data_IF_929205024357
#
_entry.id   IF_929205024357
#
_cell.length_a   1.000
_cell.length_b   1.000
_cell.length_c   1.000
_cell.angle_alpha   90.00
_cell.angle_beta   90.00
_cell.angle_gamma   90.00
#
_symmetry.space_group_name_H-M   'P 1'
#
loop_
_entity.id
_entity.type
_entity.pdbx_description
1 polymer ?
#
# COMPACT_ATOMS: atom_id res chain seq x y z
N UNK A 1 -17.24 -14.38 13.52
CA UNK A 1 -18.43 -14.18 12.07
C UNK A 1 -17.32 -13.23 11.15
N UNK A 2 -17.44 -13.89 9.95
CA UNK A 2 -16.48 -13.09 9.04
C UNK A 2 -16.81 -11.25 9.13
N UNK A 3 -16.74 -10.35 9.37
CA UNK A 3 -16.88 -9.35 9.19
C UNK A 3 -17.07 -8.74 7.39
N UNK A 4 -18.13 -8.07 7.51
CA UNK A 4 -18.24 -7.55 5.84
C UNK A 4 -17.83 -7.10 5.64
N UNK A 5 -16.92 -7.24 4.27
CA UNK A 5 -15.82 -6.29 3.11
C UNK A 5 -16.76 -4.94 2.81
N UNK A 6 -16.08 -3.96 3.58
CA UNK A 6 -16.41 -2.48 3.45
C UNK A 6 -15.23 -2.04 1.98
N UNK A 7 -15.78 -1.19 0.70
CA UNK A 7 -15.06 -0.75 -0.10
C UNK A 7 -14.78 0.57 0.40
N UNK A 8 -13.33 0.85 0.75
CA UNK A 8 -12.89 1.58 0.71
C UNK A 8 -12.12 1.76 2.13
N UNK A 9 -10.71 2.26 1.77
CA UNK A 9 -9.43 2.07 2.93
C UNK A 9 -9.12 0.76 3.48
N UNK A 10 -8.23 0.31 1.92
CA UNK A 10 -7.63 -0.95 2.59
C UNK A 10 -6.16 -0.58 1.68
N UNK A 11 -4.71 -0.58 3.17
CA UNK A 11 -3.37 -1.06 2.83
C UNK A 11 -3.54 -1.83 4.29
N UNK A 12 -3.48 -2.92 4.34
CA UNK A 12 -2.51 -3.98 3.61
C UNK A 12 -3.28 -4.57 2.26
N UNK A 13 -2.27 -4.84 1.36
CA UNK A 13 -2.53 -5.62 -0.47
C UNK A 13 -2.33 -6.98 -0.55
N UNK A 14 -1.76 -7.21 0.64
CA UNK A 14 -0.08 -8.41 0.39
C UNK A 14 -1.03 -9.49 -0.77
N UNK A 15 -2.20 -9.72 -0.28
CA UNK A 15 -2.71 -11.31 -1.29
C UNK A 15 -2.77 -10.67 -2.69
N UNK A 16 -3.09 -9.21 -3.00
CA UNK A 16 -3.52 -8.68 -4.20
C UNK A 16 -2.82 -8.32 -5.07
N UNK A 17 -1.77 -8.11 -4.41
CA UNK A 17 -0.11 -7.61 -5.00
C UNK A 17 0.61 -9.07 -5.07
N UNK A 18 0.45 -9.83 -4.28
CA UNK A 18 0.82 -11.40 -4.66
C UNK A 18 -0.01 -11.84 -6.22
N UNK A 19 -1.06 -11.86 -5.42
CA UNK A 19 -2.10 -12.18 -7.08
C UNK A 19 -1.54 -11.43 -8.73
N UNK A 20 -1.38 -9.91 -8.48
CA UNK A 20 -0.89 -9.12 -9.60
C UNK A 20 0.39 -9.92 -10.38
N UNK A 21 1.80 -9.78 -9.05
CA UNK A 21 3.06 -10.39 -9.51
C UNK A 21 2.85 -11.89 -9.78
N UNK A 22 1.89 -12.60 -9.86
CA UNK A 22 2.12 -14.13 -9.70
C UNK A 22 1.07 -14.08 -11.27
N UNK A 23 0.54 -13.06 -11.71
CA UNK A 23 -0.21 -13.04 -13.08
C UNK A 23 0.92 -12.30 -13.78
N UNK A 24 1.50 -11.08 -13.57
CA UNK A 24 2.46 -10.56 -14.44
C UNK A 24 3.62 -11.75 -14.64
N UNK A 25 4.14 -12.45 -14.29
CA UNK A 25 4.93 -13.75 -14.30
C UNK A 25 4.20 -15.05 -15.06
N UNK A 26 3.13 -15.17 -15.49
CA UNK A 26 2.74 -15.47 -16.51
C UNK A 26 2.42 -14.97 -17.91
N UNK A 27 2.64 -13.72 -17.91
CA UNK A 27 2.37 -12.85 -19.14
C UNK A 27 3.88 -12.31 -19.41
N UNK A 28 5.28 -12.23 -18.50
CA UNK A 28 6.77 -11.89 -18.81
C UNK A 28 7.37 -13.16 -18.63
N UNK A 29 7.51 -14.24 -19.05
CA UNK A 29 7.63 -15.11 -18.23
C UNK A 29 9.73 -15.36 -18.47
N UNK A 30 10.11 -13.88 -19.31
CA UNK A 30 11.49 -13.51 -18.78
C UNK A 30 11.97 -12.88 -17.73
N UNK A 31 10.45 -12.68 -16.90
CA UNK A 31 10.71 -12.10 -15.63
C UNK A 31 10.41 -13.22 -14.86
N UNK A 32 9.59 -14.12 -14.76
CA UNK A 32 8.95 -14.86 -14.11
C UNK A 32 9.98 -15.39 -12.49
N UNK A 33 10.44 -15.52 -12.80
CA UNK A 33 11.35 -16.09 -11.49
C UNK A 33 11.35 -14.91 -10.61
N UNK A 34 11.68 -13.85 -11.00
CA UNK A 34 12.34 -12.20 -10.28
C UNK A 34 10.51 -11.67 -9.37
N UNK A 35 9.41 -12.09 -10.33
CA UNK A 35 8.48 -11.65 -9.96
C UNK A 35 7.66 -12.29 -8.62
N UNK A 36 7.80 -14.15 -9.22
CA UNK A 36 7.46 -15.26 -7.56
C UNK A 36 8.32 -15.00 -6.69
N UNK A 37 9.88 -14.80 -6.63
CA UNK A 37 10.37 -14.16 -5.67
C UNK A 37 9.93 -13.07 -4.92
N UNK A 38 9.48 -12.05 -5.62
CA UNK A 38 9.32 -11.12 -4.82
C UNK A 38 7.88 -11.39 -4.47
N UNK A 39 7.23 -12.29 -4.98
CA UNK A 39 5.39 -12.28 -4.32
C UNK A 39 6.05 -13.06 -3.15
N UNK A 40 6.82 -13.98 -2.99
CA UNK A 40 7.16 -14.94 -2.40
C UNK A 40 7.64 -14.54 -0.73
N UNK A 41 8.18 -13.44 -0.87
CA UNK A 41 8.92 -12.29 0.31
C UNK A 41 8.04 -11.38 0.73
N UNK A 42 6.65 -11.43 0.21
CA UNK A 42 5.92 -10.54 0.63
C UNK A 42 4.85 -10.75 2.00
N UNK A 43 5.30 -9.52 2.64
CA UNK A 43 4.27 -10.39 3.97
C UNK A 43 3.56 -9.26 4.48
N UNK A 44 2.23 -9.87 5.28
CA UNK A 44 1.36 -8.99 5.68
C UNK A 44 1.14 -8.72 7.11
N UNK A 45 1.52 -7.45 7.80
CA UNK A 45 1.03 -7.07 9.02
C UNK A 45 -0.17 -7.21 9.41
N UNK A 46 -1.63 -7.34 8.41
CA UNK A 46 -2.94 -7.63 8.44
C UNK A 46 -3.56 -8.29 9.78
N UNK A 47 -2.95 -9.19 9.58
CA UNK A 47 -3.38 -10.42 10.46
C UNK A 47 -2.99 -9.89 11.86
N UNK A 48 -1.95 -9.09 12.11
CA UNK A 48 -1.32 -9.26 13.40
C UNK A 48 -2.55 -7.93 14.05
N UNK A 49 -3.13 -6.72 13.44
CA UNK A 49 -3.67 -6.09 13.68
C UNK A 49 -5.12 -6.35 13.63
N UNK A 50 -5.37 -7.77 13.20
CA UNK A 50 -6.75 -8.20 12.99
C UNK A 50 -7.12 -8.99 14.60
N UNK A 51 -6.10 -9.58 14.79
CA UNK A 51 -6.15 -10.90 15.80
C UNK A 51 -5.63 -10.34 16.73
N UNK A 52 -4.39 -9.44 17.00
CA UNK A 52 -3.37 -9.14 18.75
C UNK A 52 -3.70 -8.03 18.72
N UNK A 53 -4.03 -6.90 17.82
CA UNK A 53 -3.67 -5.57 17.87
C UNK A 53 -5.12 -4.30 17.80
N UNK A 54 -5.71 -4.31 18.58
CA UNK A 54 -7.10 -3.73 17.94
C UNK A 54 -7.36 -1.81 18.99
N UNK A 55 -7.00 -0.87 18.70
CA UNK A 55 -6.86 0.24 19.36
C UNK A 55 -8.20 1.00 18.45
N UNK A 56 -8.60 1.52 19.58
CA UNK A 56 -10.12 2.43 19.28
C UNK A 56 -10.34 3.09 18.71
N UNK A 57 -8.82 4.00 18.56
CA UNK A 57 -8.76 5.00 17.94
C UNK A 57 -8.27 5.02 16.49
N UNK A 58 -8.52 3.32 15.69
CA UNK A 58 -8.35 2.99 14.28
C UNK A 58 -9.93 3.09 13.78
N UNK A 59 -10.98 3.30 14.75
CA UNK A 59 -12.20 3.73 14.31
C UNK A 59 -12.48 2.61 13.40
N UNK A 60 -12.99 2.28 12.28
CA UNK A 60 -13.79 1.19 11.53
C UNK A 60 -13.23 0.41 10.88
N UNK A 61 -11.39 0.56 10.58
CA UNK A 61 -10.72 0.00 9.66
C UNK A 61 -9.21 -0.83 10.42
N UNK A 62 -8.96 -1.24 10.51
CA UNK A 62 -7.64 -1.94 10.75
C UNK A 62 -6.51 -1.74 9.40
N UNK A 63 -6.84 -0.54 8.72
CA UNK A 63 -6.08 -0.64 7.44
C UNK A 63 -4.03 0.39 7.54
N UNK A 64 -3.39 0.45 6.80
CA UNK A 64 -2.34 0.98 7.47
C UNK A 64 -2.89 2.53 7.72
N UNK A 65 -3.50 3.82 6.77
CA UNK A 65 -4.57 4.46 7.30
C UNK A 65 -4.96 5.02 8.38
N UNK A 66 -5.28 3.88 9.28
CA UNK A 66 -6.10 4.00 10.28
C UNK A 66 -5.08 3.69 11.18
N UNK A 67 -4.18 2.58 11.16
CA UNK A 67 -3.37 2.57 12.36
C UNK A 67 -1.79 3.60 12.31
N UNK A 68 -1.59 4.27 11.26
CA UNK A 68 -0.02 5.01 10.66
C UNK A 68 -0.27 5.92 11.98
N UNK A 69 -1.78 7.03 11.65
CA UNK A 69 -1.80 8.26 12.58
C UNK A 69 -1.68 8.09 14.07
N UNK A 70 -2.17 6.62 14.64
CA UNK A 70 -2.57 6.24 15.98
C UNK A 70 -0.66 6.05 16.46
N UNK A 71 0.08 5.36 15.69
CA UNK A 71 1.15 4.47 16.43
C UNK A 71 2.18 5.13 16.12
N UNK A 72 1.94 6.04 14.84
CA UNK A 72 3.50 7.04 14.48
C UNK A 72 2.74 8.44 13.56
N UNK A 73 2.59 9.24 14.57
CA UNK A 73 1.88 10.36 14.10
C UNK A 73 2.61 11.10 13.71
N UNK A 74 3.89 11.27 13.67
CA UNK A 74 4.75 11.94 12.92
C UNK A 74 4.91 11.74 11.94
N UNK A 75 4.41 10.26 11.23
CA UNK A 75 4.58 10.14 9.42
C UNK A 75 3.25 10.57 8.81
N UNK A 76 2.96 11.66 7.73
CA UNK A 76 1.32 11.76 7.23
C UNK A 76 1.85 11.60 5.94
N UNK A 77 0.44 11.61 5.32
CA UNK A 77 0.20 11.45 3.88
C UNK A 77 -0.32 12.95 3.60
N UNK A 78 -0.57 14.10 4.26
CA UNK A 78 -0.78 15.25 3.84
C UNK A 78 -0.56 16.28 2.97
N UNK A 79 0.82 15.64 3.05
CA UNK A 79 1.80 16.65 1.97
C UNK A 79 1.92 16.43 0.96
N UNK A 80 1.22 14.88 0.02
CA UNK A 80 1.50 14.16 -0.89
C UNK A 80 0.32 14.71 -1.94
N UNK A 81 0.85 14.76 -2.89
CA UNK A 81 -0.57 15.06 -3.87
C UNK A 81 -1.32 13.85 -4.03
N UNK A 82 -1.34 12.77 -3.84
CA UNK A 82 -1.83 11.46 -3.53
C UNK A 82 -2.10 11.20 -2.60
N UNK A 83 -3.49 11.01 -2.12
CA UNK A 83 -3.99 10.85 -0.64
C UNK A 83 -4.37 9.59 -0.32
N UNK A 84 -4.75 8.75 -1.54
CA UNK A 84 -5.47 6.82 -1.17
C UNK A 84 -5.07 6.14 -2.55
N UNK A 85 -5.12 5.35 -1.96
CA UNK A 85 -4.99 4.25 -2.89
C UNK A 85 -5.90 4.13 -4.54
N UNK A 86 -7.71 4.68 -4.34
CA UNK A 86 -8.52 4.55 -5.07
C UNK A 86 -7.94 5.75 -6.17
N UNK A 87 -7.61 7.10 -5.30
CA UNK A 87 -6.84 7.97 -6.40
C UNK A 87 -5.34 8.01 -7.09
N UNK A 88 -4.87 7.13 -6.67
CA UNK A 88 -3.30 6.16 -6.93
C UNK A 88 -3.73 5.67 -7.94
N UNK A 89 -4.66 5.02 -8.62
CA UNK A 89 -5.30 4.29 -9.83
C UNK A 89 -5.74 5.10 -10.77
N UNK A 90 -6.39 6.15 -10.04
CA UNK A 90 -7.03 7.34 -11.14
C UNK A 90 -5.81 7.99 -11.75
N UNK A 91 -4.78 8.20 -10.90
CA UNK A 91 -3.67 9.16 -11.49
C UNK A 91 -3.12 8.04 -12.19
N UNK A 92 -2.32 6.97 -11.73
CA UNK A 92 -1.78 5.74 -12.95
C UNK A 92 -2.95 5.85 -14.06
N UNK A 93 -3.67 5.82 -14.32
CA UNK A 93 -4.82 5.82 -15.50
C UNK A 93 -4.63 6.96 -16.17
N UNK A 94 -5.22 7.98 -15.96
CA UNK A 94 -4.50 9.26 -16.51
C UNK A 94 -3.13 9.19 -16.52
N UNK A 95 -2.10 8.95 -16.24
CA UNK A 95 -0.14 9.04 -16.37
C UNK A 95 -0.25 8.08 -17.71
N UNK A 96 -0.80 6.60 -17.80
CA UNK A 96 -0.33 5.91 -19.10
C UNK A 96 -0.96 6.91 -20.35
N UNK A 97 -2.11 7.71 -20.45
CA UNK A 97 -2.85 8.28 -21.70
C UNK A 97 -2.43 9.64 -21.35
N UNK A 98 -1.61 10.18 -20.85
CA UNK A 98 -0.51 11.25 -20.76
C UNK A 98 0.61 11.35 -21.90
N UNK A 99 0.06 12.28 -22.77
CA UNK A 99 1.24 12.60 -24.00
C UNK A 99 1.87 13.74 -23.64
N UNK A 100 2.28 14.59 -22.76
CA UNK A 100 3.20 15.51 -22.46
C UNK A 100 3.88 14.74 -21.46
N UNK A 101 5.11 15.24 -21.88
CA UNK A 101 6.19 14.14 -21.02
C UNK A 101 6.42 15.07 -19.11
N UNK A 102 6.53 16.05 -19.59
CA UNK A 102 6.33 16.68 -18.02
C UNK A 102 5.79 16.71 -16.97
N UNK A 103 4.04 16.69 -17.58
CA UNK A 103 3.15 15.98 -16.91
C UNK A 103 3.17 15.01 -16.29
N UNK A 104 3.25 13.94 -17.02
CA UNK A 104 3.50 12.20 -17.12
C UNK A 104 4.81 11.90 -16.03
N UNK A 105 5.97 12.76 -15.96
CA UNK A 105 6.88 12.87 -15.19
C UNK A 105 6.32 13.38 -13.50
N UNK A 106 5.47 14.29 -13.65
CA UNK A 106 5.12 14.89 -12.14
C UNK A 106 4.29 13.85 -11.89
N UNK A 107 3.16 13.16 -12.42
CA UNK A 107 2.32 12.46 -11.96
C UNK A 107 2.95 11.13 -11.61
N UNK A 108 4.18 10.53 -12.53
CA UNK A 108 4.89 9.31 -11.59
C UNK A 108 5.70 9.60 -10.45
N UNK A 109 6.17 10.78 -10.41
CA UNK A 109 7.23 11.34 -8.95
C UNK A 109 5.89 11.61 -8.39
N UNK A 110 4.88 11.46 -8.04
CA UNK A 110 3.68 11.91 -7.10
C UNK A 110 3.51 10.37 -6.39
N UNK A 111 3.23 9.48 -7.55
CA UNK A 111 2.73 7.87 -7.34
C UNK A 111 4.17 7.51 -6.48
N UNK A 112 5.38 7.78 -7.32
CA UNK A 112 6.45 7.45 -6.16
C UNK A 112 6.34 7.68 -4.85
N UNK A 113 6.12 8.96 -4.77
CA UNK A 113 6.22 9.63 -3.59
C UNK A 113 4.94 8.77 -2.92
N UNK A 114 4.41 8.41 -2.79
CA UNK A 114 2.82 7.95 -2.09
C UNK A 114 3.52 6.28 -2.08
N UNK A 115 3.90 5.61 -2.84
CA UNK A 115 4.52 4.37 -2.68
C UNK A 115 5.57 4.33 -1.74
N UNK A 116 6.44 4.75 -1.69
CA UNK A 116 7.52 5.20 -0.92
C UNK A 116 7.39 5.42 0.43
N UNK A 117 5.97 6.53 0.73
CA UNK A 117 5.44 6.69 2.34
C UNK A 117 4.41 5.18 3.11
N UNK A 118 3.91 4.63 1.70
CA UNK A 118 3.35 3.38 2.10
C UNK A 118 4.59 2.22 3.22
N UNK A 119 5.51 2.39 2.06
CA UNK A 119 6.65 1.44 2.54
C UNK A 119 7.32 1.62 4.12
N UNK A 120 7.39 3.37 3.91
CA UNK A 120 8.12 3.71 5.21
C UNK A 120 7.23 3.28 6.46
N UNK A 121 6.00 3.87 5.89
CA UNK A 121 4.83 3.97 7.19
C UNK A 121 4.56 2.11 7.87
N UNK A 122 5.22 1.45 6.59
CA UNK A 122 5.13 -0.76 7.47
C UNK A 122 5.95 -0.30 8.28
N UNK A 123 7.72 -0.03 7.68
CA UNK A 123 9.16 0.02 8.90
C UNK A 123 8.08 0.54 9.98
N UNK A 124 7.85 1.69 9.94
CA UNK A 124 7.75 2.44 11.54
C UNK A 124 7.08 1.92 12.12
N UNK A 125 5.32 1.38 11.68
CA UNK A 125 4.74 1.13 12.23
C UNK A 125 5.81 -0.60 13.09
N UNK A 126 6.25 -1.28 12.20
CA UNK A 126 7.26 -2.42 12.87
C UNK A 126 8.20 -2.56 13.76
N UNK A 127 8.58 -1.14 13.47
CA UNK A 127 10.04 -0.37 14.54
C UNK A 127 9.25 -0.50 15.96
N UNK A 128 7.47 0.28 15.64
CA UNK A 128 6.51 0.88 17.12
C UNK A 128 6.52 -1.10 17.73
N UNK A 129 6.03 -1.99 16.73
CA UNK A 129 5.66 -2.96 17.50
C UNK A 129 6.40 -3.88 18.16
N UNK A 130 8.19 -4.23 17.64
CA UNK A 130 9.02 -4.89 18.24
C UNK A 130 10.12 -4.32 18.77
N UNK A 131 9.83 -3.06 19.36
CA UNK A 131 10.53 -2.28 19.97
C UNK A 131 12.18 -1.40 19.59
N UNK A 132 12.06 -1.69 18.19
CA UNK A 132 13.36 -1.18 17.32
C UNK A 132 13.93 0.15 17.65
#
# INVERSE_FOLDING_TARGET
MPYPIVPGHRIWLCSHERRVLNELAGHLPEYAARLRDMADRLWDQLPIFRQHYRDYRFGKSNSLKAALPVMVPAVSYKVLAVQNGTEAQVVWQAMIGEGDTAVKHEMAENLRAYCTLNTLAMVKIHEVLTGL
#
